data_IF_268867009258
#
_entry.id   IF_268867009258
#
_cell.length_a   1.000
_cell.length_b   1.000
_cell.length_c   1.000
_cell.angle_alpha   90.00
_cell.angle_beta   90.00
_cell.angle_gamma   90.00
#
_symmetry.space_group_name_H-M   'P 1'
#
loop_
_entity.id
_entity.type
_entity.pdbx_description
1 polymer ?
#
# COMPACT_ATOMS: atom_id res chain seq x y z
N UNK A 1 25.55 -30.44 8.52
CA UNK A 1 24.68 -30.12 8.03
C UNK A 1 23.98 -29.58 9.82
N UNK A 2 24.04 -30.13 10.85
CA UNK A 2 23.22 -29.82 11.86
C UNK A 2 23.13 -28.93 12.26
N UNK A 3 24.02 -28.67 12.68
CA UNK A 3 24.57 -27.19 13.27
C UNK A 3 24.72 -25.85 12.52
N UNK A 4 24.62 -26.39 11.23
CA UNK A 4 24.19 -24.97 10.17
C UNK A 4 22.76 -24.64 10.24
N UNK A 5 21.76 -25.53 10.42
CA UNK A 5 20.27 -26.15 10.64
C UNK A 5 20.15 -24.97 11.82
N UNK A 6 20.65 -25.71 12.86
CA UNK A 6 20.67 -24.75 14.11
C UNK A 6 20.77 -23.46 14.01
N UNK A 7 21.99 -22.57 13.40
CA UNK A 7 22.44 -21.64 13.27
C UNK A 7 21.58 -20.69 12.19
N UNK A 8 20.78 -21.58 11.21
CA UNK A 8 19.83 -21.06 10.50
C UNK A 8 18.49 -20.85 11.14
N UNK A 9 18.52 -21.35 11.96
CA UNK A 9 17.07 -21.57 12.34
C UNK A 9 16.73 -20.38 14.07
N UNK A 10 18.26 -20.61 14.62
CA UNK A 10 18.58 -19.14 15.54
C UNK A 10 18.55 -17.83 14.58
N UNK A 11 18.83 -17.60 13.71
CA UNK A 11 18.86 -16.14 12.86
C UNK A 11 17.77 -16.35 12.10
N UNK A 12 16.90 -17.06 12.47
CA UNK A 12 15.90 -16.75 11.04
C UNK A 12 16.12 -17.04 9.52
N UNK A 13 17.36 -17.28 9.40
CA UNK A 13 17.35 -17.52 7.65
C UNK A 13 16.46 -18.43 6.96
N UNK A 14 15.39 -18.82 6.90
CA UNK A 14 14.59 -19.95 6.10
C UNK A 14 14.95 -20.29 5.21
N UNK A 15 14.95 -19.16 4.18
CA UNK A 15 14.97 -19.13 2.83
C UNK A 15 16.54 -19.76 2.22
N UNK A 16 17.52 -19.24 3.46
CA UNK A 16 18.86 -19.47 3.25
C UNK A 16 19.33 -20.65 3.15
N UNK A 17 18.83 -21.23 4.29
CA UNK A 17 18.96 -22.94 5.02
C UNK A 17 18.02 -23.59 3.81
N UNK A 18 16.55 -23.12 2.93
CA UNK A 18 16.74 -24.32 2.86
C UNK A 18 17.63 -24.22 0.94
N UNK A 19 18.12 -23.41 0.91
CA UNK A 19 19.12 -23.35 -0.66
C UNK A 19 20.22 -23.78 -0.01
N UNK A 20 21.10 -23.62 0.66
CA UNK A 20 21.68 -23.81 0.94
C UNK A 20 22.20 -25.53 1.69
N UNK A 21 21.20 -25.54 2.62
CA UNK A 21 21.12 -27.55 2.84
C UNK A 21 19.97 -28.26 1.80
N UNK A 22 19.69 -27.73 0.95
CA UNK A 22 18.84 -29.01 -0.08
C UNK A 22 18.04 -29.29 0.34
N UNK A 23 16.94 -28.58 1.50
CA UNK A 23 16.01 -29.36 1.79
C UNK A 23 15.29 -29.66 0.51
N UNK A 24 14.17 -30.74 0.75
CA UNK A 24 13.39 -31.19 -0.30
C UNK A 24 12.29 -30.14 0.35
N UNK A 25 11.68 -29.65 -0.79
CA UNK A 25 10.76 -28.68 -1.01
C UNK A 25 9.76 -29.44 -0.27
N UNK A 26 8.90 -29.43 0.60
CA UNK A 26 7.86 -30.29 1.44
C UNK A 26 6.84 -29.14 0.86
N UNK A 27 5.66 -28.94 -0.36
CA UNK A 27 4.73 -28.29 -0.52
C UNK A 27 3.91 -27.65 0.43
N UNK A 28 3.98 -26.40 0.34
CA UNK A 28 3.30 -25.76 1.83
C UNK A 28 1.75 -26.45 1.73
N UNK A 29 1.82 -27.13 3.18
CA UNK A 29 0.93 -27.33 4.31
C UNK A 29 0.49 -25.88 4.63
N UNK A 30 -0.98 -25.33 4.41
CA UNK A 30 -1.05 -24.16 4.87
C UNK A 30 -1.00 -23.44 6.41
N UNK A 31 0.76 -23.43 6.63
CA UNK A 31 1.01 -22.42 7.91
C UNK A 31 2.11 -21.66 6.99
N UNK A 32 2.85 -21.21 6.12
CA UNK A 32 4.00 -20.52 5.54
C UNK A 32 3.65 -20.28 4.19
N UNK A 33 2.67 -19.03 3.91
CA UNK A 33 3.01 -18.20 2.74
C UNK A 33 4.04 -17.29 2.97
N UNK A 34 5.32 -18.04 2.19
CA UNK A 34 6.24 -17.21 2.22
C UNK A 34 6.32 -15.40 0.79
N UNK A 35 6.07 -14.69 1.44
CA UNK A 35 6.22 -13.65 1.09
C UNK A 35 7.38 -13.51 -0.98
N UNK A 36 6.96 -13.22 -1.60
CA UNK A 36 7.11 -12.81 -2.95
C UNK A 36 6.90 -11.08 -2.63
N UNK A 37 7.80 -10.17 -2.54
CA UNK A 37 7.62 -8.84 -2.13
C UNK A 37 7.53 -8.25 -3.31
N UNK A 38 6.90 -8.70 -4.59
CA UNK A 38 7.03 -8.11 -5.87
C UNK A 38 6.42 -9.05 -6.89
N UNK A 39 5.14 -9.57 -6.51
CA UNK A 39 4.97 -10.91 -7.11
C UNK A 39 3.13 -9.98 -7.27
N UNK A 40 3.13 -9.62 -8.80
CA UNK A 40 1.69 -8.75 -9.32
C UNK A 40 0.82 -9.98 -9.03
N UNK A 41 -0.38 -9.46 -8.58
CA UNK A 41 -1.53 -10.54 -8.39
C UNK A 41 -1.68 -11.79 -9.22
N UNK A 42 -1.28 -12.77 -8.69
CA UNK A 42 -1.56 -13.86 -9.55
C UNK A 42 -3.18 -14.11 -9.75
N UNK A 43 -3.52 -13.92 -11.39
CA UNK A 43 -4.75 -13.84 -11.91
C UNK A 43 -5.47 -15.45 -11.92
N UNK A 44 -6.43 -15.96 -11.69
CA UNK A 44 -6.92 -17.11 -11.50
C UNK A 44 -6.70 -18.46 -11.57
N UNK A 45 -6.33 -19.21 -10.38
CA UNK A 45 -6.47 -20.96 -10.23
C UNK A 45 -7.95 -20.91 -9.32
N UNK A 46 -8.58 -21.56 -9.81
CA UNK A 46 -9.75 -22.13 -8.89
C UNK A 46 -8.81 -23.38 -8.29
N UNK A 47 -8.57 -22.92 -6.88
CA UNK A 47 -8.21 -23.87 -6.15
C UNK A 47 -9.22 -23.94 -4.94
N UNK A 48 -9.89 -25.38 -4.56
CA UNK A 48 -10.49 -25.99 -3.79
C UNK A 48 -10.48 -25.16 -2.64
N UNK A 49 -11.18 -24.68 -2.29
CA UNK A 49 -11.38 -23.67 -0.65
C UNK A 49 -11.73 -24.99 -0.12
N UNK A 50 -10.92 -25.52 1.43
CA UNK A 50 -11.37 -26.44 2.51
C UNK A 50 -12.35 -25.27 2.93
N UNK A 51 -13.63 -25.55 3.11
CA UNK A 51 -14.25 -25.02 4.15
C UNK A 51 -13.89 -25.15 5.19
N UNK A 52 -12.98 -23.71 5.66
CA UNK A 52 -13.05 -22.91 6.72
C UNK A 52 -14.32 -21.97 6.78
N UNK A 53 -15.38 -22.75 7.93
CA UNK A 53 -16.38 -21.73 7.88
C UNK A 53 -16.44 -20.24 8.68
N UNK A 54 -15.69 -19.09 8.02
CA UNK A 54 -15.66 -17.96 7.88
C UNK A 54 -16.97 -17.12 8.46
N UNK A 55 -17.19 -16.20 9.17
CA UNK A 55 -18.58 -15.67 9.27
C UNK A 55 -18.24 -14.94 8.52
N UNK A 56 -19.02 -13.67 8.42
CA UNK A 56 -19.29 -12.55 7.37
C UNK A 56 -20.43 -11.85 7.64
N UNK A 57 -20.96 -10.83 7.02
CA UNK A 57 -21.51 -9.83 6.84
C UNK A 57 -23.44 -10.50 6.67
N UNK A 58 -23.22 -11.72 6.03
CA UNK A 58 -24.40 -12.55 5.52
C UNK A 58 -24.67 -13.31 6.24
N UNK A 59 -24.19 -14.21 7.69
CA UNK A 59 -24.10 -15.31 8.87
C UNK A 59 -23.67 -14.20 10.28
N UNK A 60 -23.52 -12.90 10.07
CA UNK A 60 -23.50 -12.50 11.22
C UNK A 60 -25.21 -11.62 11.72
N UNK A 61 -25.36 -11.71 13.23
CA UNK A 61 -26.66 -10.39 13.17
C UNK A 61 -25.80 -9.27 13.17
N UNK A 62 -26.28 -7.98 12.68
CA UNK A 62 -25.38 -6.74 12.94
C UNK A 62 -26.53 -5.50 12.80
N UNK A 63 -26.15 -4.78 13.21
CA UNK A 63 -27.06 -3.33 12.82
C UNK A 63 -26.20 -1.84 12.31
N UNK A 64 -26.30 -2.23 10.83
CA UNK A 64 -26.16 -0.99 10.25
C UNK A 64 -26.65 -0.20 9.82
N UNK A 65 -26.52 0.94 9.97
CA UNK A 65 -27.78 2.31 9.67
C UNK A 65 -27.35 2.78 8.40
N UNK A 66 -28.42 3.53 7.42
CA UNK A 66 -27.52 4.47 6.36
C UNK A 66 -28.32 5.66 7.56
N UNK A 67 -27.54 6.69 7.55
CA UNK A 67 -27.66 7.69 7.58
C UNK A 67 -27.20 8.86 6.28
N UNK A 68 -28.75 9.58 5.90
CA UNK A 68 -28.72 9.99 4.23
C UNK A 68 -29.41 11.71 4.52
N UNK A 69 -29.67 12.04 6.04
CA UNK A 69 -30.11 13.07 6.10
C UNK A 69 -29.60 13.89 7.43
N UNK A 70 -29.90 15.62 7.62
CA UNK A 70 -29.35 16.10 8.65
C UNK A 70 -29.58 16.03 10.07
N UNK A 71 -31.08 15.47 10.27
CA UNK A 71 -31.81 15.21 11.20
C UNK A 71 -31.25 14.23 11.96
N UNK A 72 -31.06 13.12 11.03
CA UNK A 72 -30.83 12.08 11.93
C UNK A 72 -29.09 11.77 11.83
N UNK A 73 -27.93 12.49 11.56
CA UNK A 73 -26.85 13.13 11.40
C UNK A 73 -26.38 13.90 12.88
N UNK A 74 -27.61 14.58 13.20
CA UNK A 74 -27.38 14.74 14.38
C UNK A 74 -27.68 14.25 15.71
N UNK A 75 -28.99 13.56 15.28
CA UNK A 75 -28.99 12.60 16.50
C UNK A 75 -28.09 11.35 16.79
N UNK A 76 -27.14 10.88 15.49
CA UNK A 76 -26.21 10.23 15.45
C UNK A 76 -25.24 10.65 16.32
N UNK A 77 -24.81 12.06 15.92
CA UNK A 77 -23.82 12.78 16.72
C UNK A 77 -23.89 13.09 18.27
N UNK A 78 -24.98 13.13 18.61
CA UNK A 78 -25.38 13.19 20.01
C UNK A 78 -25.14 11.87 20.82
N UNK A 79 -25.02 10.52 20.22
CA UNK A 79 -25.35 9.48 20.33
C UNK A 79 -23.46 9.32 20.56
N UNK A 80 -22.71 9.38 19.40
CA UNK A 80 -21.37 8.97 19.33
C UNK A 80 -21.01 9.88 20.43
N UNK A 81 -21.59 11.53 20.38
CA UNK A 81 -20.40 12.08 21.44
C UNK A 81 -20.35 11.58 23.08
N UNK A 82 -21.47 10.97 23.34
CA UNK A 82 -21.56 10.61 25.19
C UNK A 82 -20.41 8.94 24.82
N UNK A 83 -19.54 8.40 23.86
CA UNK A 83 -18.73 7.13 23.80
C UNK A 83 -17.26 8.35 24.25
N UNK A 84 -16.44 6.87 24.84
CA UNK A 84 -14.82 7.27 24.59
C UNK A 84 -14.38 6.76 23.65
N UNK A 85 -14.59 5.68 22.42
CA UNK A 85 -14.14 5.21 21.71
C UNK A 85 -14.82 5.28 20.37
N UNK A 86 -14.10 5.86 19.65
CA UNK A 86 -14.95 6.20 18.39
C UNK A 86 -14.12 5.67 17.18
N UNK A 87 -14.79 4.11 16.72
CA UNK A 87 -14.18 3.89 15.07
C UNK A 87 -14.56 4.35 14.07
N UNK A 88 -13.72 5.18 13.28
CA UNK A 88 -13.95 6.00 12.25
C UNK A 88 -13.25 5.17 10.81
N UNK A 89 -14.21 5.29 9.40
CA UNK A 89 -13.52 4.93 8.21
C UNK A 89 -14.22 6.06 7.20
N UNK A 90 -13.65 6.34 6.29
CA UNK A 90 -14.06 7.37 5.07
C UNK A 90 -14.23 6.35 3.82
N UNK A 91 -15.07 6.88 3.53
CA UNK A 91 -15.33 6.47 2.00
C UNK A 91 -15.09 7.77 0.69
N UNK A 92 -14.47 7.40 -0.45
CA UNK A 92 -13.54 8.45 -1.11
C UNK A 92 -13.67 8.05 -2.33
N UNK A 93 -13.21 9.07 -3.54
CA UNK A 93 -13.50 9.09 -4.70
C UNK A 93 -12.37 8.68 -5.09
N UNK A 94 -10.60 8.26 -4.24
CA UNK A 94 -9.07 8.06 -4.69
C UNK A 94 -8.62 7.65 -3.51
N UNK A 95 -8.03 6.66 -3.66
CA UNK A 95 -6.82 6.51 -2.88
C UNK A 95 -5.52 7.16 -2.71
N UNK A 96 -5.72 8.79 -3.18
CA UNK A 96 -4.88 9.53 -2.80
C UNK A 96 -5.44 10.86 -2.11
N UNK A 97 -4.74 10.75 -1.45
CA UNK A 97 -6.00 11.77 -0.18
C UNK A 97 -5.73 12.81 -0.50
N UNK A 98 -4.85 13.54 -0.96
CA UNK A 98 -4.80 15.09 -1.49
C UNK A 98 -5.99 15.11 -2.41
N UNK A 99 -6.44 14.62 -3.25
CA UNK A 99 -7.19 14.97 -4.52
C UNK A 99 -8.20 13.88 -4.07
N UNK A 100 -8.58 13.58 -3.21
CA UNK A 100 -9.64 12.74 -2.46
C UNK A 100 -11.04 13.27 -2.14
N UNK A 101 -12.04 13.47 -3.06
CA UNK A 101 -13.41 13.92 -2.12
C UNK A 101 -13.99 13.01 -1.22
N UNK A 102 -15.05 13.17 -0.10
CA UNK A 102 -15.41 12.43 1.16
C UNK A 102 -16.69 11.65 -0.33
N UNK A 103 -16.94 10.28 0.05
CA UNK A 103 -18.31 9.75 -0.26
C UNK A 103 -19.40 9.40 0.95
N UNK A 104 -18.67 9.32 1.92
CA UNK A 104 -19.21 8.97 3.19
C UNK A 104 -18.30 9.07 4.09
N UNK A 105 -19.02 8.72 5.27
CA UNK A 105 -17.94 8.86 6.81
C UNK A 105 -18.88 7.24 7.93
N UNK A 106 -17.97 6.39 8.32
CA UNK A 106 -18.68 4.87 8.90
C UNK A 106 -18.05 5.57 10.10
N UNK A 107 -18.76 4.79 11.16
CA UNK A 107 -18.93 5.19 12.65
C UNK A 107 -19.38 3.58 13.51
N UNK A 108 -18.15 2.74 13.95
CA UNK A 108 -18.59 2.28 15.27
C UNK A 108 -18.18 2.32 16.33
N UNK A 109 -19.00 2.13 17.17
CA UNK A 109 -18.75 2.35 19.30
C UNK A 109 -18.91 0.97 19.63
N UNK A 110 -19.62 0.13 19.53
CA UNK A 110 -20.13 -1.08 19.95
C UNK A 110 -19.83 -2.31 18.83
N UNK A 111 -19.06 -3.54 19.16
CA UNK A 111 -19.44 -4.34 18.24
C UNK A 111 -20.53 -4.62 17.31
N UNK A 112 -20.33 -4.79 16.13
CA UNK A 112 -21.98 -5.40 14.93
C UNK A 112 -22.90 -4.66 15.15
N UNK A 113 -22.66 -2.70 15.40
CA UNK A 113 -23.65 -1.87 15.20
C UNK A 113 -22.15 -0.57 14.67
N UNK A 114 -23.36 -0.36 13.71
CA UNK A 114 -21.82 0.52 13.06
C UNK A 114 -22.95 1.56 11.69
N UNK A 115 -22.67 3.00 11.71
CA UNK A 115 -23.40 3.88 10.98
C UNK A 115 -22.24 4.00 9.71
N UNK A 116 -23.14 4.16 8.73
CA UNK A 116 -22.40 4.88 7.25
C UNK A 116 -23.43 6.03 7.43
N UNK A 117 -22.59 7.05 7.38
CA UNK A 117 -22.76 8.64 7.05
C UNK A 117 -22.79 8.93 5.37
N UNK A 118 -24.01 9.09 4.42
CA UNK A 118 -23.82 9.73 2.98
C UNK A 118 -23.45 11.00 2.76
N UNK A 119 -22.30 11.31 2.00
CA UNK A 119 -22.01 12.55 2.37
C UNK A 119 -21.75 13.64 0.57
N UNK A 120 -23.38 14.15 0.24
CA UNK A 120 -23.39 14.55 -0.95
C UNK A 120 -22.06 14.98 -1.25
N UNK A 121 -22.49 15.35 -2.98
CA UNK A 121 -21.21 15.37 -4.28
C UNK A 121 -20.72 16.89 -3.97
N UNK A 122 -22.08 17.89 -3.62
CA UNK A 122 -21.63 19.10 -3.69
C UNK A 122 -21.02 19.56 -2.33
N UNK A 123 -19.65 20.38 -2.42
CA UNK A 123 -18.29 20.85 -1.28
C UNK A 123 -19.23 21.30 -0.29
N UNK A 124 -20.45 21.90 -0.23
CA UNK A 124 -21.04 22.98 0.81
C UNK A 124 -21.92 22.14 1.07
N UNK A 125 -22.34 21.29 0.79
CA UNK A 125 -23.57 20.14 1.44
C UNK A 125 -22.79 19.64 2.39
N UNK A 126 -21.35 18.85 1.18
CA UNK A 126 -20.90 18.06 1.99
C UNK A 126 -19.92 18.70 3.46
N UNK A 127 -19.76 19.87 3.70
CA UNK A 127 -18.86 20.69 4.46
C UNK A 127 -20.14 20.65 5.38
N UNK A 128 -21.49 20.64 5.56
CA UNK A 128 -22.53 21.13 6.40
C UNK A 128 -22.50 19.43 7.07
N UNK A 129 -22.77 18.46 6.61
CA UNK A 129 -22.46 17.26 7.32
C UNK A 129 -20.89 16.63 8.09
N UNK A 130 -19.81 17.09 7.54
CA UNK A 130 -18.90 17.13 8.15
C UNK A 130 -18.68 17.68 9.37
N UNK A 131 -19.22 19.00 9.66
CA UNK A 131 -19.31 20.01 10.36
C UNK A 131 -20.18 19.51 11.44
N UNK A 132 -21.21 18.59 11.34
CA UNK A 132 -21.75 18.15 13.00
C UNK A 132 -21.11 17.06 13.28
N UNK A 133 -19.73 16.37 12.42
CA UNK A 133 -19.18 15.27 13.03
C UNK A 133 -17.93 15.86 13.16
N UNK A 134 -17.69 17.34 13.10
CA UNK A 134 -16.13 17.76 13.65
C UNK A 134 -15.67 17.79 14.88
N UNK A 135 -16.89 18.09 15.87
CA UNK A 135 -16.73 18.06 17.53
C UNK A 135 -16.10 16.70 18.07
N UNK A 136 -16.48 15.41 17.08
CA UNK A 136 -15.92 14.11 17.87
C UNK A 136 -14.70 14.07 17.32
N UNK A 137 -14.42 14.44 15.90
CA UNK A 137 -13.14 13.93 15.51
C UNK A 137 -11.90 14.91 16.45
N UNK A 138 -12.59 16.31 16.61
CA UNK A 138 -11.13 17.01 17.38
C UNK A 138 -11.49 17.06 19.11
N UNK A 139 -12.33 16.21 19.49
CA UNK A 139 -12.76 15.85 20.63
C UNK A 139 -11.00 15.17 21.48
N UNK A 140 -10.37 15.50 22.37
CA UNK A 140 -9.23 14.85 22.80
C UNK A 140 -9.35 13.62 23.71
N UNK A 141 -10.87 14.10 24.16
CA UNK A 141 -11.10 12.80 25.28
C UNK A 141 -11.98 11.42 24.84
N UNK A 142 -12.22 11.49 23.44
CA UNK A 142 -12.89 10.78 22.31
C UNK A 142 -11.09 9.41 21.65
N UNK A 143 -11.17 8.48 22.10
CA UNK A 143 -10.54 7.78 21.02
C UNK A 143 -10.96 7.59 19.83
N UNK A 144 -9.93 7.95 18.61
CA UNK A 144 -10.12 7.85 17.66
C UNK A 144 -9.51 5.84 17.23
N UNK A 145 -10.21 5.58 16.51
CA UNK A 145 -9.66 3.91 15.89
C UNK A 145 -10.02 4.02 14.49
N UNK A 146 -8.86 3.40 14.14
CA UNK A 146 -8.89 3.56 12.06
C UNK A 146 -8.05 2.33 11.56
N UNK A 147 -8.27 1.61 10.36
CA UNK A 147 -7.21 0.80 9.77
C UNK A 147 -6.49 1.84 8.57
N UNK A 148 -5.41 2.23 8.99
CA UNK A 148 -4.28 3.36 8.33
C UNK A 148 -5.47 4.28 8.21
N UNK A 149 -5.54 4.86 9.46
CA UNK A 149 -6.21 6.44 10.07
C UNK A 149 -5.17 7.78 9.46
N UNK A 150 -3.86 7.26 8.73
CA UNK A 150 -3.41 8.69 7.94
C UNK A 150 -4.06 9.08 6.92
N UNK A 151 -4.54 7.70 6.53
CA UNK A 151 -5.25 8.27 5.18
C UNK A 151 -6.67 9.34 5.27
N UNK A 152 -7.69 8.43 6.15
CA UNK A 152 -8.97 9.62 6.99
C UNK A 152 -8.50 10.95 7.37
N UNK A 153 -7.32 10.69 8.03
CA UNK A 153 -7.11 11.85 8.70
C UNK A 153 -6.50 13.04 7.48
N UNK A 154 -5.59 12.58 6.48
CA UNK A 154 -5.49 13.76 5.47
C UNK A 154 -6.63 14.18 4.32
N UNK A 155 -8.03 12.91 4.43
CA UNK A 155 -8.61 12.99 3.88
C UNK A 155 -9.77 14.21 4.42
N UNK A 156 -9.55 14.08 5.77
CA UNK A 156 -10.42 15.21 6.87
C UNK A 156 -10.27 16.73 6.48
N UNK A 157 -8.80 16.50 6.88
CA UNK A 157 -8.17 17.87 6.32
C UNK A 157 -8.47 18.85 5.28
N UNK A 158 -8.85 17.89 4.09
CA UNK A 158 -9.22 18.71 3.11
C UNK A 158 -10.79 19.07 3.41
N UNK A 159 -11.06 18.73 4.51
CA UNK A 159 -12.56 19.44 4.88
C UNK A 159 -12.42 20.60 6.65
N UNK A 160 -11.18 21.12 6.66
CA UNK A 160 -10.93 21.77 7.75
C UNK A 160 -11.27 20.79 9.11
N UNK A 161 -10.97 19.83 9.24
CA UNK A 161 -11.37 18.67 10.35
C UNK A 161 -9.38 18.63 10.70
N UNK A 162 -9.16 18.12 11.89
CA UNK A 162 -8.15 17.89 12.67
C UNK A 162 -8.28 16.86 13.41
N UNK A 163 -8.42 15.54 13.47
CA UNK A 163 -8.08 14.89 14.23
C UNK A 163 -7.20 15.23 15.79
N UNK A 164 -8.11 14.95 16.73
CA UNK A 164 -7.37 15.24 18.37
C UNK A 164 -7.26 14.29 19.27
N UNK A 165 -6.75 14.34 19.85
CA UNK A 165 -6.37 13.60 20.87
C UNK A 165 -5.77 11.32 20.27
N UNK A 166 -5.87 10.76 21.28
CA UNK A 166 -5.27 9.33 21.32
C UNK A 166 -5.90 8.93 20.06
N UNK A 167 -5.47 8.21 19.10
CA UNK A 167 -5.30 7.15 17.98
C UNK A 167 -4.99 6.07 18.01
N UNK A 168 -5.67 5.16 17.34
CA UNK A 168 -5.95 3.53 17.60
C UNK A 168 -5.71 3.06 15.90
N UNK A 169 -3.94 2.68 15.43
CA UNK A 169 -3.91 2.45 14.20
C UNK A 169 -4.33 1.04 13.67
N UNK A 170 -5.00 0.13 13.81
CA UNK A 170 -4.78 -1.52 14.01
C UNK A 170 -3.84 -1.89 12.58
N UNK A 171 -3.67 -1.41 11.48
CA UNK A 171 -2.81 -1.99 10.63
C UNK A 171 -1.34 -1.87 11.34
N UNK A 172 -0.77 -0.15 12.16
CA UNK A 172 0.22 -0.34 12.38
C UNK A 172 0.63 -1.08 13.95
N UNK A 173 -0.66 -0.93 14.41
CA UNK A 173 -0.46 -2.30 15.71
C UNK A 173 -0.10 -3.32 15.61
N UNK A 174 -0.61 -3.68 14.24
CA UNK A 174 -0.13 -5.13 13.63
C UNK A 174 0.88 -5.37 13.16
N UNK A 175 1.65 -4.44 12.59
CA UNK A 175 2.67 -4.25 12.07
C UNK A 175 4.15 -4.27 13.15
N UNK A 176 3.30 -3.76 14.06
CA UNK A 176 4.53 -4.29 15.53
C UNK A 176 4.72 -5.19 16.12
N UNK A 177 3.23 -6.17 16.16
CA UNK A 177 2.99 -7.62 16.01
C UNK A 177 3.58 -8.24 15.63
N UNK A 178 3.81 -8.50 14.36
CA UNK A 178 4.01 -9.28 13.52
C UNK A 178 4.20 -8.48 12.04
N UNK A 179 5.49 -7.86 11.82
CA UNK A 179 5.75 -7.32 10.82
C UNK A 179 6.17 -7.83 9.65
N UNK A 180 6.40 -9.19 9.56
CA UNK A 180 6.57 -9.92 8.55
C UNK A 180 5.13 -10.21 7.67
N UNK A 181 4.26 -10.20 7.82
CA UNK A 181 2.55 -10.19 7.54
C UNK A 181 2.04 -9.22 6.52
N UNK A 182 1.16 -9.50 6.12
CA UNK A 182 0.10 -8.98 5.89
C UNK A 182 -0.48 -7.92 6.51
N UNK A 183 -1.06 -6.67 5.98
CA UNK A 183 -1.51 -5.44 7.07
C UNK A 183 -3.15 -5.30 6.85
N UNK A 184 -3.38 -5.63 5.74
CA UNK A 184 -4.87 -5.36 4.93
C UNK A 184 -5.63 -5.71 6.02
N UNK A 185 -6.99 -5.48 5.90
CA UNK A 185 -7.77 -5.23 6.53
C UNK A 185 -9.23 -6.79 6.41
N UNK A 186 -8.67 -6.99 5.45
CA UNK A 186 -9.26 -8.50 5.05
C UNK A 186 -8.67 -9.50 5.45
N UNK A 187 -7.01 -9.67 5.49
CA UNK A 187 -6.02 -10.70 6.19
C UNK A 187 -6.13 -10.31 7.72
N UNK A 188 -6.57 -9.28 8.53
CA UNK A 188 -6.53 -8.94 9.70
C UNK A 188 -7.85 -9.68 10.38
N UNK A 189 -9.00 -9.72 9.57
CA UNK A 189 -10.39 -10.14 10.02
C UNK A 189 -10.29 -11.46 10.05
N UNK A 190 -9.92 -11.91 8.35
CA UNK A 190 -9.57 -13.66 8.90
C UNK A 190 -8.70 -14.44 9.83
N UNK A 191 -7.60 -13.74 9.68
CA UNK A 191 -6.72 -14.41 10.86
C UNK A 191 -7.01 -14.01 12.14
N UNK A 192 -7.66 -13.18 12.67
CA UNK A 192 -7.92 -12.80 14.13
C UNK A 192 -9.46 -12.70 14.54
N UNK A 193 -10.65 -12.69 13.33
CA UNK A 193 -12.12 -12.90 14.05
C UNK A 193 -12.77 -13.64 13.35
N UNK A 194 -11.42 -14.56 12.46
CA UNK A 194 -12.53 -15.51 11.73
C UNK A 194 -13.45 -15.43 10.71
N UNK A 195 -13.36 -14.02 9.92
CA UNK A 195 -14.17 -12.85 9.69
C UNK A 195 -14.20 -13.18 7.99
N UNK A 196 -14.70 -13.52 6.71
CA UNK A 196 -15.07 -12.69 6.22
C UNK A 196 -15.49 -11.29 5.10
N UNK A 197 -14.30 -10.03 5.03
CA UNK A 197 -15.19 -9.06 5.22
C UNK A 197 -15.77 -8.71 3.42
N UNK A 198 -16.87 -7.52 3.46
CA UNK A 198 -16.78 -7.66 1.42
C UNK A 198 -15.79 -6.56 1.03
N UNK A 199 -15.57 -7.65 -0.07
CA UNK A 199 -14.77 -6.75 -0.91
C UNK A 199 -14.76 -5.33 -2.09
N UNK A 200 -13.88 -4.38 -1.81
CA UNK A 200 -13.99 -3.68 -2.73
C UNK A 200 -14.76 -3.52 -4.13
N UNK A 201 -14.00 -4.67 -4.52
CA UNK A 201 -13.87 -4.87 -5.84
C UNK A 201 -15.34 -5.82 -6.12
N UNK A 202 -16.40 -6.12 -5.34
CA UNK A 202 -17.72 -6.80 -5.49
C UNK A 202 -18.71 -5.71 -5.58
N UNK A 203 -18.29 -3.88 -5.05
CA UNK A 203 -19.01 -3.44 -5.53
C UNK A 203 -18.91 -2.45 -6.64
N UNK A 204 -17.91 -2.12 -6.82
CA UNK A 204 -17.28 -1.19 -7.95
C UNK A 204 -16.42 -1.95 -9.11
N UNK A 205 -16.26 -3.17 -8.84
CA UNK A 205 -15.92 -3.94 -9.91
C UNK A 205 -14.07 -4.16 -9.78
N UNK A 206 -13.96 -5.31 -11.00
CA UNK A 206 -12.54 -5.34 -11.02
C UNK A 206 -11.54 -4.13 -11.23
N UNK A 207 -10.20 -4.05 -10.92
CA UNK A 207 -9.61 -2.79 -11.23
C UNK A 207 -8.87 -2.82 -12.88
N UNK A 208 -9.28 -1.93 -13.19
CA UNK A 208 -9.09 -1.70 -14.36
C UNK A 208 -9.93 -0.60 -14.94
N UNK A 209 -10.00 0.09 -16.53
CA UNK A 209 -10.67 0.95 -16.73
C UNK A 209 -12.21 1.73 -17.31
N UNK A 210 -12.49 0.30 -16.19
CA UNK A 210 -14.07 -0.10 -16.14
C UNK A 210 -14.62 0.17 -14.47
N UNK A 211 -13.61 0.10 -13.45
CA UNK A 211 -14.09 0.22 -12.19
C UNK A 211 -14.81 1.60 -12.59
N UNK A 212 -15.68 1.55 -11.82
CA UNK A 212 -16.41 2.39 -10.92
C UNK A 212 -15.83 2.89 -9.84
N UNK A 213 -16.30 4.59 -9.32
CA UNK A 213 -15.81 5.28 -8.59
C UNK A 213 -17.04 4.88 -7.13
N UNK A 214 -16.60 4.79 -6.12
CA UNK A 214 -17.56 4.69 -4.72
C UNK A 214 -18.80 6.09 -5.04
N UNK A 215 -18.40 7.44 -5.27
CA UNK A 215 -19.18 7.94 -6.25
C UNK A 215 -20.66 7.55 -7.15
N UNK A 216 -20.49 6.17 -7.92
CA UNK A 216 -21.09 6.11 -8.87
C UNK A 216 -22.33 5.16 -8.12
N UNK A 217 -22.23 4.92 -6.95
CA UNK A 217 -23.16 3.94 -6.27
C UNK A 217 -24.14 4.65 -5.45
N UNK A 218 -25.27 4.02 -5.39
CA UNK A 218 -26.29 4.36 -4.33
C UNK A 218 -25.93 4.09 -2.98
N UNK A 219 -26.10 5.16 -2.04
CA UNK A 219 -25.85 5.75 -0.37
C UNK A 219 -26.28 3.68 -0.44
N UNK A 220 -27.16 2.84 -0.63
CA UNK A 220 -28.03 2.13 0.19
C UNK A 220 -27.14 0.77 -0.82
N UNK A 221 -26.20 1.13 -1.98
CA UNK A 221 -25.53 0.08 -2.10
C UNK A 221 -24.11 -0.26 -1.06
N UNK A 222 -23.78 1.10 -1.26
CA UNK A 222 -22.34 1.31 -0.20
C UNK A 222 -22.25 0.91 1.30
N UNK A 223 -23.39 1.07 2.22
CA UNK A 223 -23.50 1.66 3.61
C UNK A 223 -23.54 0.02 4.33
N UNK A 224 -23.65 -0.77 3.55
CA UNK A 224 -23.60 -2.14 4.49
C UNK A 224 -21.70 -2.88 4.69
N UNK A 225 -21.43 -1.84 3.45
CA UNK A 225 -19.64 -2.36 3.12
C UNK A 225 -19.13 -1.05 4.23
N UNK A 226 -19.04 0.13 3.80
CA UNK A 226 -18.73 1.22 4.86
C UNK A 226 -19.27 1.02 6.38
N UNK A 227 -19.82 0.99 6.55
CA UNK A 227 -20.34 0.01 7.69
C UNK A 227 -19.27 -1.09 8.17
N UNK A 228 -19.77 -2.29 7.84
CA UNK A 228 -18.68 -3.32 7.76
C UNK A 228 -17.38 -2.43 8.37
N UNK A 229 -16.35 -1.86 7.57
CA UNK A 229 -15.09 -1.10 8.01
C UNK A 229 -15.08 -0.73 9.30
N UNK A 230 -15.33 0.29 9.39
CA UNK A 230 -15.67 0.37 10.37
C UNK A 230 -15.74 -0.16 11.96
N UNK A 231 -16.96 -1.16 11.92
CA UNK A 231 -16.96 -2.22 13.11
C UNK A 231 -15.72 -3.14 13.02
N UNK A 232 -15.30 -3.87 11.96
CA UNK A 232 -14.65 -4.61 11.94
C UNK A 232 -13.08 -4.11 11.91
N UNK A 233 -12.77 -2.92 11.90
CA UNK A 233 -11.79 -2.02 12.88
C UNK A 233 -11.68 -2.24 13.77
N UNK A 234 -13.53 -2.16 14.71
CA UNK A 234 -13.28 -1.42 16.31
C UNK A 234 -12.94 -2.92 16.76
N UNK A 235 -13.35 -3.75 16.09
CA UNK A 235 -12.87 -5.63 16.72
C UNK A 235 -11.93 -5.77 16.73
N UNK A 236 -11.08 -5.29 15.72
CA UNK A 236 -9.15 -5.71 15.44
C UNK A 236 -8.95 -4.88 16.79
N UNK A 237 -9.18 -3.67 17.06
CA UNK A 237 -8.41 -3.18 17.98
C UNK A 237 -8.96 -3.44 19.35
N UNK A 238 -10.03 -4.11 19.45
CA UNK A 238 -9.83 -4.87 21.01
C UNK A 238 -9.62 -6.19 20.93
N UNK A 239 -8.79 -6.72 19.69
CA UNK A 239 -8.00 -8.07 19.55
C UNK A 239 -6.50 -7.16 19.66
N UNK A 240 -6.36 -6.48 18.86
CA UNK A 240 -4.68 -6.13 18.72
C UNK A 240 -4.13 -5.14 19.57
N UNK A 241 -4.81 -4.05 20.62
CA UNK A 241 -4.56 -3.83 22.06
C UNK A 241 -3.71 -4.51 22.85
N UNK A 242 -4.53 -6.17 23.40
CA UNK A 242 -4.08 -6.69 24.74
C UNK A 242 -2.82 -7.17 24.14
N UNK A 243 -2.91 -8.05 22.49
CA UNK A 243 -1.29 -8.17 22.13
C UNK A 243 -0.37 -7.39 22.19
N UNK A 244 -0.16 -5.78 21.79
CA UNK A 244 0.54 -5.06 22.34
C UNK A 244 1.54 -5.02 23.23
N UNK A 245 -0.02 -5.08 24.53
CA UNK A 245 0.51 -5.73 25.75
C UNK A 245 1.60 -6.42 26.28
N UNK A 246 0.95 -7.60 26.05
CA UNK A 246 1.64 -9.42 26.04
C UNK A 246 3.03 -9.31 25.41
N UNK A 247 3.06 -8.89 24.09
CA UNK A 247 4.64 -8.37 23.80
C UNK A 247 5.68 -6.98 24.41
N UNK A 248 4.85 -5.99 25.16
CA UNK A 248 5.57 -5.45 25.44
C UNK A 248 5.72 -3.91 24.78
N UNK A 249 4.82 -3.86 23.92
CA UNK A 249 4.78 -2.85 22.55
C UNK A 249 4.37 -1.77 22.76
N UNK A 250 3.37 -1.69 23.85
CA UNK A 250 2.56 -0.57 24.03
C UNK A 250 3.02 0.36 24.13
N UNK A 251 4.41 0.81 24.52
CA UNK A 251 5.50 2.52 24.70
C UNK A 251 5.83 2.43 23.79
N UNK A 252 6.35 2.08 22.93
CA UNK A 252 6.58 1.83 21.41
C UNK A 252 5.13 3.01 20.38
N UNK A 253 4.59 1.71 20.68
CA UNK A 253 3.31 2.24 19.99
C UNK A 253 2.57 3.72 20.52
N UNK A 254 2.07 3.64 21.24
CA UNK A 254 1.98 4.93 21.94
C UNK A 254 2.56 6.19 21.98
N UNK A 255 4.10 6.31 22.10
CA UNK A 255 4.84 7.12 22.54
C UNK A 255 5.55 7.37 20.88
N UNK A 256 6.04 6.68 20.18
CA UNK A 256 6.73 6.91 19.02
C UNK A 256 5.81 6.60 17.82
N UNK A 257 4.70 5.41 17.52
CA UNK A 257 4.03 5.54 15.80
C UNK A 257 2.83 5.93 16.15
N UNK A 258 2.17 6.17 17.26
CA UNK A 258 0.67 6.82 16.88
C UNK A 258 1.29 8.51 16.90
N UNK A 259 2.09 9.03 17.69
CA UNK A 259 2.67 10.46 17.32
C UNK A 259 2.95 10.95 15.87
N UNK A 260 3.58 9.78 15.44
CA UNK A 260 4.15 9.84 13.78
C UNK A 260 3.12 10.30 12.96
N UNK A 261 1.75 9.49 13.28
CA UNK A 261 1.02 10.01 12.02
C UNK A 261 0.75 10.87 11.63
N UNK A 262 0.31 12.07 12.86
CA UNK A 262 -0.03 13.51 12.17
C UNK A 262 1.11 14.30 11.49
N UNK A 263 1.93 13.95 12.02
CA UNK A 263 3.50 14.23 11.44
C UNK A 263 3.40 14.44 10.24
N UNK A 264 3.25 12.18 9.64
CA UNK A 264 3.59 12.50 8.66
C UNK A 264 2.26 12.83 7.39
N UNK A 265 1.09 13.25 7.84
CA UNK A 265 -0.24 13.69 7.05
C UNK A 265 -0.43 14.67 6.80
N UNK A 266 0.78 16.00 8.04
CA UNK A 266 0.82 17.06 7.67
C UNK A 266 1.91 17.16 6.73
N UNK A 267 2.72 16.52 6.66
CA UNK A 267 4.34 16.30 5.65
C UNK A 267 3.54 16.11 4.02
N UNK A 268 2.83 15.42 4.32
CA UNK A 268 2.49 14.80 3.10
C UNK A 268 1.34 15.68 2.35
N UNK A 269 0.85 16.50 3.20
CA UNK A 269 -0.63 17.47 2.65
C UNK A 269 0.46 18.89 2.70
N UNK A 270 1.39 19.57 3.41
CA UNK A 270 1.52 20.51 2.96
C UNK A 270 3.03 20.09 1.56
N UNK A 271 3.08 19.02 1.13
CA UNK A 271 3.85 18.50 0.10
C UNK A 271 5.31 18.96 0.02
N UNK A 272 5.93 18.96 -1.27
CA UNK A 272 6.94 18.79 -1.42
C UNK A 272 7.27 20.43 -2.66
N UNK A 273 8.37 21.27 -2.41
CA UNK A 273 8.39 22.25 -3.63
C UNK A 273 9.08 22.15 -4.13
N UNK A 274 9.39 21.77 -5.86
CA UNK A 274 9.66 21.41 -6.76
C UNK A 274 10.65 22.58 -7.20
N UNK A 275 12.00 22.77 -7.70
CA UNK A 275 12.40 24.22 -8.58
C UNK A 275 12.61 23.43 -10.03
N UNK A 276 11.28 23.57 -10.50
CA UNK A 276 10.99 23.60 -12.23
C UNK A 276 11.96 24.26 -13.07
N UNK A 277 12.74 25.08 -12.50
CA UNK A 277 13.25 25.72 -13.52
C UNK A 277 14.88 24.92 -13.67
N UNK A 278 15.34 24.80 -12.24
CA UNK A 278 16.57 24.23 -12.40
C UNK A 278 16.27 22.38 -12.84
N UNK A 279 15.16 21.81 -12.77
CA UNK A 279 15.15 20.61 -13.41
C UNK A 279 15.12 21.06 -14.82
N UNK A 280 14.30 21.73 -15.58
CA UNK A 280 14.29 22.17 -17.11
C UNK A 280 15.43 22.45 -17.34
N UNK A 281 16.59 23.38 -17.08
CA UNK A 281 17.45 23.54 -16.99
C UNK A 281 18.66 22.41 -17.65
N UNK A 282 18.55 21.59 -16.29
CA UNK A 282 19.25 20.26 -16.51
C UNK A 282 18.70 19.08 -17.12
N UNK A 283 17.53 19.52 -17.19
CA UNK A 283 16.93 18.26 -18.57
C UNK A 283 17.52 18.91 -20.07
N UNK A 284 17.74 20.27 -20.06
CA UNK A 284 18.17 21.00 -21.48
C UNK A 284 19.72 20.38 -21.65
N UNK A 285 20.76 20.35 -20.37
CA UNK A 285 21.69 20.43 -20.52
C UNK A 285 22.11 18.58 -20.43
N UNK A 286 21.36 17.65 -20.03
CA UNK A 286 21.46 16.15 -19.89
C UNK A 286 21.26 15.70 -21.89
N UNK A 287 19.72 16.76 -22.15
CA UNK A 287 19.81 16.38 -23.55
C UNK A 287 20.88 16.48 -24.50
N UNK A 288 21.23 17.54 -24.79
CA UNK A 288 22.74 17.93 -25.04
C UNK A 288 23.74 17.09 -25.31
N UNK A 289 24.03 16.74 -23.73
CA UNK A 289 25.03 15.90 -23.40
C UNK A 289 24.53 14.44 -23.85
N UNK A 290 23.50 13.95 -23.88
CA UNK A 290 23.33 12.57 -24.76
C UNK A 290 23.33 12.85 -26.09
N UNK A 291 22.67 13.66 -26.33
CA UNK A 291 23.31 13.71 -28.20
C UNK A 291 24.65 14.11 -28.44
N UNK A 292 25.65 14.40 -27.83
CA UNK A 292 26.67 14.65 -28.18
C UNK A 292 27.56 13.36 -27.95
N UNK A 293 27.24 12.16 -26.78
CA UNK A 293 27.41 10.91 -26.56
C UNK A 293 27.11 10.08 -27.74
N UNK A 294 25.39 10.23 -28.17
CA UNK A 294 24.83 9.32 -28.85
C UNK A 294 25.97 9.18 -30.62
N UNK A 295 26.03 10.79 -30.64
CA UNK A 295 26.89 11.31 -31.79
C UNK A 295 28.00 10.22 -31.74
N UNK A 296 28.85 10.56 -30.93
CA UNK A 296 30.16 10.21 -30.68
C UNK A 296 29.99 8.40 -30.70
N UNK A 297 28.96 7.61 -30.18
CA UNK A 297 28.67 6.34 -30.05
C UNK A 297 29.04 6.11 -31.58
N UNK A 298 27.86 6.91 -32.12
CA UNK A 298 27.92 6.19 -34.00
C UNK A 298 29.50 6.33 -34.61
N UNK A 299 29.88 7.83 -34.52
CA UNK A 299 31.13 7.49 -34.84
C UNK A 299 32.16 6.49 -34.94
N UNK A 300 31.77 6.11 -33.66
CA UNK A 300 32.99 5.10 -33.31
C UNK A 300 32.43 3.49 -33.37
N UNK A 301 31.32 3.34 -33.69
CA UNK A 301 29.99 2.39 -34.43
C UNK A 301 30.40 1.94 -36.06
N UNK A 302 30.61 3.37 -36.51
CA UNK A 302 30.52 3.12 -37.94
C UNK A 302 29.31 3.41 -38.51
N UNK A 303 28.15 3.25 -37.91
CA UNK A 303 26.79 3.19 -38.01
C UNK A 303 25.64 3.39 -36.72
N UNK A 304 24.45 4.21 -37.30
CA UNK A 304 23.54 4.11 -36.13
C UNK A 304 22.88 2.88 -35.89
N UNK A 305 22.32 2.70 -34.51
CA UNK A 305 22.12 1.83 -34.01
C UNK A 305 21.36 2.37 -32.24
N UNK A 306 20.30 1.41 -31.83
CA UNK A 306 19.28 1.91 -30.62
C UNK A 306 20.48 1.57 -29.08
N UNK A 307 20.83 2.76 -28.79
CA UNK A 307 22.00 2.53 -28.00
C UNK A 307 21.25 1.99 -26.78
N UNK A 308 19.64 2.45 -26.34
CA UNK A 308 18.69 1.67 -25.42
C UNK A 308 18.33 0.16 -25.19
N UNK A 309 19.11 -0.30 -26.20
CA UNK A 309 18.63 -1.90 -27.14
C UNK A 309 19.57 -2.46 -26.59
N UNK A 310 20.26 -3.52 -25.16
CA UNK A 310 20.88 -4.48 -24.94
C UNK A 310 21.31 -4.95 -26.11
N UNK A 311 20.44 -6.10 -27.16
CA UNK A 311 20.89 -6.68 -28.17
C UNK A 311 21.96 -6.34 -29.21
N UNK A 312 21.21 -5.16 -29.82
CA UNK A 312 21.83 -4.28 -30.62
C UNK A 312 22.92 -3.78 -30.38
N UNK A 313 23.28 -3.15 -28.90
CA UNK A 313 24.35 -2.84 -28.15
C UNK A 313 25.27 -4.04 -28.49
N UNK A 314 25.00 -5.07 -27.55
CA UNK A 314 25.54 -6.65 -28.08
C UNK A 314 26.17 -6.89 -29.67
N UNK A 315 25.03 -6.77 -30.55
CA UNK A 315 25.23 -6.68 -31.86
C UNK A 315 26.96 -5.88 -32.38
N UNK A 316 26.54 -4.59 -31.66
CA UNK A 316 27.71 -3.88 -32.42
C UNK A 316 28.89 -4.20 -31.76
N UNK A 317 29.42 -4.22 -30.59
CA UNK A 317 30.32 -4.87 -29.66
C UNK A 317 30.89 -6.04 -29.73
N UNK A 318 30.17 -6.90 -30.22
CA UNK A 318 30.67 -8.56 -30.27
C UNK A 318 30.54 -8.74 -31.35
N UNK A 319 29.79 -8.80 -32.11
CA UNK A 319 29.27 -9.01 -33.39
C UNK A 319 30.44 -8.33 -34.98
N UNK A 320 30.15 -7.09 -34.49
CA UNK A 320 30.59 -6.45 -35.71
C UNK A 320 32.25 -5.70 -35.46
N UNK A 321 32.29 -4.94 -34.36
CA UNK A 321 33.58 -4.44 -33.37
C UNK A 321 34.82 -5.72 -32.87
N UNK A 322 33.84 -6.62 -33.17
CA UNK A 322 34.77 -8.56 -31.98
C UNK A 322 35.81 -7.50 -30.89
N UNK A 323 35.39 -6.94 -30.02
CA UNK A 323 35.93 -6.24 -28.93
C UNK A 323 36.69 -7.35 -28.43
N UNK A 324 36.23 -8.59 -28.43
CA UNK A 324 36.43 -9.40 -27.31
C UNK A 324 36.29 -10.97 -28.07
N UNK A 325 37.28 -11.91 -28.33
CA UNK A 325 37.13 -13.01 -29.00
C UNK A 325 36.22 -14.10 -28.85
N UNK A 326 35.61 -14.33 -27.29
CA UNK A 326 34.56 -15.06 -26.46
C UNK A 326 33.90 -14.18 -25.72
N UNK A 327 32.77 -13.10 -26.03
CA UNK A 327 31.52 -12.82 -25.14
C UNK A 327 30.95 -13.16 -24.31
N UNK A 328 30.62 -13.39 -23.00
CA UNK A 328 29.67 -13.54 -22.81
C UNK A 328 27.75 -13.56 -23.10
N UNK A 329 27.22 -14.82 -22.89
CA UNK A 329 26.33 -15.01 -23.51
C UNK A 329 25.12 -15.74 -23.00
N UNK A 330 23.71 -15.16 -22.78
CA UNK A 330 22.90 -15.70 -21.83
C UNK A 330 22.44 -17.04 -22.64
N UNK A 331 21.64 -17.65 -21.57
CA UNK A 331 20.90 -19.16 -22.49
C UNK A 331 20.65 -18.98 -23.02
N UNK A 332 20.01 -17.66 -24.14
CA UNK A 332 19.32 -17.61 -24.77
C UNK A 332 19.95 -17.46 -26.32
N UNK A 333 20.98 -17.13 -25.69
CA UNK A 333 22.17 -17.01 -27.29
C UNK A 333 22.68 -15.28 -27.60
N UNK A 334 21.95 -14.31 -26.51
CA UNK A 334 22.01 -12.85 -26.72
C UNK A 334 23.75 -12.56 -25.66
N UNK A 335 24.44 -11.38 -26.34
CA UNK A 335 25.08 -11.10 -25.92
C UNK A 335 24.67 -10.66 -24.80
N UNK A 336 25.90 -10.81 -23.23
CA UNK A 336 25.71 -9.50 -22.18
C UNK A 336 26.20 -9.02 -22.84
N UNK A 337 25.14 -7.41 -22.36
CA UNK A 337 25.62 -6.38 -21.93
C UNK A 337 25.50 -5.71 -21.05
N UNK A 338 25.48 -6.29 -19.53
CA UNK A 338 25.25 -5.50 -18.09
C UNK A 338 26.51 -4.55 -18.02
N UNK A 339 26.01 -3.69 -16.95
CA UNK A 339 27.22 -2.23 -16.52
C UNK A 339 28.42 -2.83 -15.92
N UNK A 340 28.35 -3.89 -15.41
CA UNK A 340 29.17 -5.15 -14.70
C UNK A 340 30.26 -5.33 -16.19
N UNK A 341 29.46 -6.35 -17.00
CA UNK A 341 30.54 -6.75 -18.23
C UNK A 341 31.10 -5.67 -19.17
N UNK A 342 30.22 -4.32 -19.09
CA UNK A 342 30.81 -3.30 -19.59
C UNK A 342 31.90 -2.53 -18.76
N UNK A 343 31.59 -2.66 -17.54
CA UNK A 343 32.86 -2.02 -16.70
C UNK A 343 34.17 -2.61 -17.02
N UNK A 344 34.20 -4.22 -16.85
CA UNK A 344 35.64 -5.34 -16.84
C UNK A 344 36.03 -4.76 -18.32
N UNK A 345 35.43 -4.21 -19.52
CA UNK A 345 35.49 -4.09 -20.69
C UNK A 345 36.16 -2.99 -21.39
N UNK A 346 36.08 -1.52 -20.20
CA UNK A 346 36.15 -0.47 -20.38
C UNK A 346 37.62 -0.21 -20.75
N UNK A 347 38.87 -0.41 -20.75
CA UNK A 347 40.07 -0.63 -21.73
C UNK A 347 40.46 -1.15 -22.60
N UNK A 348 39.00 -2.04 -23.27
CA UNK A 348 39.15 -2.80 -24.67
C UNK A 348 38.92 -1.71 -26.04
N UNK A 349 37.79 -0.74 -25.29
CA UNK A 349 37.21 0.09 -26.32
C UNK A 349 36.92 1.87 -26.40
N UNK A 350 37.59 2.41 -26.51
CA UNK A 350 36.62 4.01 -26.30
C UNK A 350 35.08 4.06 -26.45
N UNK A 351 34.38 3.31 -27.38
CA UNK A 351 32.70 3.25 -27.55
C UNK A 351 32.21 2.29 -26.02
N UNK A 352 32.89 1.87 -25.42
CA UNK A 352 32.41 1.18 -24.07
C UNK A 352 31.84 2.34 -23.07
N UNK A 353 33.15 3.13 -23.17
CA UNK A 353 33.08 4.04 -21.89
C UNK A 353 31.86 5.11 -22.46
N UNK A 354 31.67 5.42 -23.84
CA UNK A 354 30.83 6.26 -24.50
C UNK A 354 29.35 5.29 -23.95
N UNK A 355 29.02 4.61 -24.20
CA UNK A 355 27.69 3.43 -23.76
C UNK A 355 27.50 3.67 -22.13
N UNK A 356 28.70 3.66 -21.28
CA UNK A 356 28.52 3.10 -19.97
C UNK A 356 27.97 4.88 -19.26
N UNK A 357 28.32 6.23 -20.04
CA UNK A 357 28.12 7.37 -19.95
C UNK A 357 26.68 8.01 -20.17
N UNK A 358 26.04 7.41 -21.67
CA UNK A 358 25.10 7.51 -22.29
C UNK A 358 23.82 6.19 -20.96
N UNK A 359 24.12 5.52 -20.23
CA UNK A 359 23.40 4.81 -19.70
C UNK A 359 23.04 5.55 -18.18
#
# INVERSE_FOLDING_TARGET
KEKLDEIFTELEFKSFANRVLKKPQQKPTNASLELDLFAENPTNGQDEQKNANFESIKTVEHKYNLIDNEEDAKRLYDYLFTKQILSLDTETTSTHAVDAELVGLSFAVEEKEAFYVAIPSDREEALKFVNIFKPLYENPKIMKVGQNIKYDYEVLMNYGVEIQGKMFDTMIAHYLIQPELYHNMDYLAEVYLHYQTVHIEDLIGPKGKNQKSMRDLAPSEVYEYAAEDADITLQLKNVLEPKLKELNLEELFWNVEMPLVPVLAHMEMNGVCIDTNTLKETSVNLTNRLTEIERHIYELAGESFNIASPRQVGEILFGKMKIVDKPKKTKTGQYVTSEEVLQQLRSKSPIIDEILNYR
#
